data_IF_219385242169
#
_entry.id   IF_219385242169
#
_cell.length_a   1.000
_cell.length_b   1.000
_cell.length_c   1.000
_cell.angle_alpha   90.00
_cell.angle_beta   90.00
_cell.angle_gamma   90.00
#
_symmetry.space_group_name_H-M   'P 1'
#
loop_
_entity.id
_entity.type
_entity.pdbx_description
1 polymer ?
#
# COMPACT_ATOMS: atom_id res chain seq x y z
N UNK A 1 20.55 31.82 16.00
CA UNK A 1 19.08 31.58 15.53
C UNK A 1 18.43 32.51 14.84
N UNK A 2 18.65 32.19 13.49
CA UNK A 2 17.94 32.81 12.29
C UNK A 2 16.58 33.05 12.16
N UNK A 3 15.68 33.96 12.66
CA UNK A 3 14.24 34.32 12.04
C UNK A 3 13.87 33.89 10.76
N UNK A 4 13.90 32.46 10.55
CA UNK A 4 12.96 32.34 8.80
C UNK A 4 12.16 32.68 8.59
N UNK A 5 11.91 33.57 7.74
CA UNK A 5 11.46 34.83 7.09
C UNK A 5 9.82 33.78 6.64
N UNK A 6 8.76 34.32 6.89
CA UNK A 6 7.03 33.58 6.33
C UNK A 6 7.26 32.96 5.43
N UNK A 7 8.04 34.13 4.07
CA UNK A 7 8.16 33.84 2.96
C UNK A 7 8.42 32.17 3.01
N UNK A 8 9.86 31.87 3.65
CA UNK A 8 10.71 30.68 3.52
C UNK A 8 9.79 29.42 4.15
N UNK A 9 9.03 30.04 4.82
CA UNK A 9 8.22 29.20 5.72
C UNK A 9 6.39 28.76 4.38
N UNK A 10 6.27 29.40 3.63
CA UNK A 10 4.98 29.45 2.95
C UNK A 10 5.96 28.33 1.49
N UNK A 11 7.26 28.41 0.80
CA UNK A 11 8.01 28.02 -0.23
C UNK A 11 7.97 26.43 0.37
N UNK A 12 8.36 26.14 1.49
CA UNK A 12 8.68 24.98 1.89
C UNK A 12 7.20 24.24 2.27
N UNK A 13 5.98 24.99 2.90
CA UNK A 13 4.99 24.09 2.77
C UNK A 13 4.67 23.63 1.42
N UNK A 14 5.00 24.35 0.40
CA UNK A 14 4.32 24.09 -1.16
C UNK A 14 5.33 23.38 -1.63
N UNK A 15 6.67 22.81 -1.73
CA UNK A 15 7.46 21.94 -1.94
C UNK A 15 6.83 20.31 -1.02
N UNK A 16 6.59 20.59 0.29
CA UNK A 16 5.83 19.62 0.91
C UNK A 16 4.64 18.90 -0.30
N UNK A 17 3.83 19.85 -0.04
CA UNK A 17 2.68 19.69 -0.88
C UNK A 17 2.82 18.64 -2.07
N UNK A 18 3.61 19.30 -3.01
CA UNK A 18 3.71 19.05 -4.30
C UNK A 18 4.49 17.57 -4.35
N UNK A 19 5.61 17.44 -2.59
CA UNK A 19 6.20 16.15 -3.11
C UNK A 19 5.57 15.01 -2.07
N UNK A 20 4.22 15.24 -1.62
CA UNK A 20 3.08 14.49 -1.37
C UNK A 20 2.48 14.22 -2.59
N UNK A 21 1.87 15.26 -3.01
CA UNK A 21 0.73 14.49 -4.10
C UNK A 21 1.98 14.02 -4.84
N UNK A 22 2.62 14.51 -5.49
CA UNK A 22 3.63 13.38 -6.54
C UNK A 22 4.52 12.56 -6.05
N UNK A 23 4.28 11.59 -4.61
CA UNK A 23 4.10 10.88 -4.28
C UNK A 23 3.16 9.62 -4.32
N UNK A 24 1.70 10.10 -4.28
CA UNK A 24 0.53 9.58 -3.97
C UNK A 24 0.01 9.46 -5.60
N UNK A 25 0.61 10.18 -6.69
CA UNK A 25 0.64 9.99 -7.90
C UNK A 25 1.17 9.01 -8.39
N UNK A 26 2.50 8.81 -7.95
CA UNK A 26 3.89 7.32 -8.33
C UNK A 26 2.69 6.51 -7.96
N UNK A 27 2.63 6.00 -6.75
CA UNK A 27 2.05 4.90 -6.19
C UNK A 27 0.72 4.77 -7.14
N UNK A 28 -0.40 5.42 -7.45
CA UNK A 28 -1.59 5.42 -8.01
C UNK A 28 -1.32 5.02 -9.05
N UNK A 29 -0.50 5.59 -10.30
CA UNK A 29 0.03 5.66 -11.99
C UNK A 29 0.75 3.86 -11.25
N UNK A 30 1.50 3.70 -10.52
CA UNK A 30 2.01 1.74 -10.23
C UNK A 30 0.81 1.00 -10.30
N UNK A 31 0.58 1.13 -9.16
CA UNK A 31 -1.24 0.64 -8.76
C UNK A 31 -1.97 0.21 -10.08
N UNK A 32 -2.57 1.30 -10.82
CA UNK A 32 -2.97 1.08 -12.49
C UNK A 32 -2.14 0.58 -13.28
N UNK A 33 -1.03 0.90 -13.07
CA UNK A 33 -0.25 -0.16 -14.37
C UNK A 33 -0.39 -1.81 -14.01
N UNK A 34 -0.44 -1.92 -12.58
CA UNK A 34 -0.22 -3.24 -12.30
C UNK A 34 -1.62 -4.08 -12.43
N UNK A 35 -3.16 -3.22 -12.23
CA UNK A 35 -4.00 -3.62 -12.43
C UNK A 35 -3.86 -3.81 -14.33
N UNK A 36 -4.17 -3.03 -15.14
CA UNK A 36 -4.23 -3.22 -16.23
C UNK A 36 -3.17 -4.43 -17.19
N UNK A 37 -2.11 -4.36 -16.43
CA UNK A 37 -0.88 -5.47 -17.06
C UNK A 37 -1.75 -6.78 -16.23
N UNK A 38 -2.42 -6.88 -15.26
CA UNK A 38 -3.06 -8.54 -14.71
C UNK A 38 -4.03 -8.66 -15.62
N UNK A 39 -5.24 -7.67 -15.99
CA UNK A 39 -6.12 -7.64 -16.91
C UNK A 39 -6.14 -8.03 -18.13
N UNK A 40 -4.68 -8.44 -18.56
CA UNK A 40 -4.09 -9.29 -19.99
C UNK A 40 -4.38 -10.23 -19.66
N UNK A 41 -4.69 -10.81 -18.80
CA UNK A 41 -4.50 -12.25 -18.17
C UNK A 41 -5.87 -13.20 -18.56
N UNK A 42 -6.43 -13.40 -18.98
CA UNK A 42 -7.72 -13.99 -19.07
C UNK A 42 -8.30 -14.57 -17.86
N UNK A 43 -7.22 -15.60 -17.89
CA UNK A 43 -7.60 -16.20 -16.72
C UNK A 43 -7.96 -16.23 -15.54
N UNK A 44 -7.34 -14.70 -15.10
CA UNK A 44 -7.66 -13.83 -13.45
C UNK A 44 -8.69 -13.06 -13.67
N UNK A 45 -9.40 -13.30 -14.72
CA UNK A 45 -11.07 -12.78 -15.13
C UNK A 45 -11.33 -11.31 -14.33
N UNK A 46 -10.16 -10.44 -14.81
CA UNK A 46 -10.09 -8.84 -14.67
C UNK A 46 -10.77 -7.78 -15.46
N UNK A 47 -12.43 -7.61 -15.23
CA UNK A 47 -12.88 -6.98 -16.66
C UNK A 47 -12.38 -5.18 -16.24
N UNK A 48 -11.80 -4.41 -16.79
CA UNK A 48 -12.35 -2.81 -16.13
C UNK A 48 -12.29 -2.52 -17.94
N UNK A 49 -13.91 -2.13 -17.34
CA UNK A 49 -14.78 -1.18 -19.01
C UNK A 49 -14.03 0.10 -19.21
N UNK A 50 -13.87 0.85 -18.02
CA UNK A 50 -13.29 2.11 -18.18
C UNK A 50 -12.06 2.64 -17.88
N UNK A 51 -11.21 3.27 -18.25
CA UNK A 51 -9.68 3.15 -18.35
C UNK A 51 -10.07 4.61 -16.71
N UNK A 52 -11.16 5.13 -16.20
CA UNK A 52 -11.58 5.81 -15.19
C UNK A 52 -11.49 5.43 -14.24
N UNK A 53 -12.09 3.97 -14.29
CA UNK A 53 -12.49 3.27 -13.39
C UNK A 53 -11.60 2.70 -12.75
N UNK A 54 -10.51 2.00 -13.41
CA UNK A 54 -9.30 1.73 -13.04
C UNK A 54 -8.28 2.51 -12.26
N UNK A 55 -8.63 3.57 -12.60
CA UNK A 55 -7.60 4.85 -11.99
C UNK A 55 -8.61 5.00 -10.78
N UNK A 56 -9.78 5.27 -10.43
CA UNK A 56 -10.25 5.26 -8.98
C UNK A 56 -10.25 4.25 -7.96
N UNK A 57 -10.36 2.64 -8.64
CA UNK A 57 -9.72 1.82 -8.10
C UNK A 57 -7.90 2.21 -7.48
N UNK A 58 -7.50 2.51 -8.32
CA UNK A 58 -6.29 2.79 -8.13
C UNK A 58 -5.48 3.76 -6.26
N UNK A 59 -6.21 5.06 -7.25
CA UNK A 59 -6.60 5.94 -5.96
C UNK A 59 -7.39 5.58 -4.69
N UNK A 60 -8.48 4.31 -4.45
CA UNK A 60 -8.91 3.78 -3.57
C UNK A 60 -8.36 3.31 -2.79
N UNK A 61 -6.88 2.30 -3.46
CA UNK A 61 -5.98 1.44 -2.46
C UNK A 61 -5.41 2.52 -2.17
N UNK A 62 -4.96 3.48 -2.65
CA UNK A 62 -3.67 3.93 -2.25
C UNK A 62 -4.51 5.18 -0.37
N UNK A 63 -5.64 5.61 -1.01
CA UNK A 63 -6.04 6.63 0.05
C UNK A 63 -6.95 5.41 1.38
N UNK A 64 -6.76 3.98 0.94
CA UNK A 64 -6.99 3.32 2.02
C UNK A 64 -5.82 2.18 2.49
N UNK A 65 -4.51 2.77 2.50
CA UNK A 65 -3.47 2.18 2.89
C UNK A 65 -3.26 2.96 4.61
N UNK A 66 -3.48 3.92 5.02
CA UNK A 66 -3.02 4.62 6.32
C UNK A 66 -4.61 3.70 7.04
N UNK A 67 -5.61 3.29 6.46
CA UNK A 67 -6.85 2.63 7.45
C UNK A 67 -6.35 1.42 7.82
N UNK A 68 -5.38 0.70 6.96
CA UNK A 68 -4.84 -0.33 6.95
C UNK A 68 -3.51 -0.78 8.51
N UNK A 69 -3.18 1.32 9.06
CA UNK A 69 -2.48 1.20 10.34
C UNK A 69 -3.35 0.87 11.42
N UNK A 70 -4.51 1.43 11.18
CA UNK A 70 -5.49 1.84 12.62
C UNK A 70 -5.73 0.00 12.33
N UNK A 71 -5.98 -0.56 11.68
CA UNK A 71 -6.54 -2.36 11.77
C UNK A 71 -4.77 -3.36 12.47
N UNK A 72 -3.64 -2.63 11.70
CA UNK A 72 -2.23 -3.29 11.77
C UNK A 72 -2.55 -3.07 13.64
N UNK A 73 -2.58 -1.78 14.44
CA UNK A 73 -2.51 -1.37 15.80
C UNK A 73 -3.52 -2.25 16.31
N UNK A 74 -4.58 -2.63 15.96
CA UNK A 74 -5.35 -3.39 16.98
C UNK A 74 -5.30 -5.29 16.46
N UNK A 75 -4.15 -5.13 15.20
CA UNK A 75 -3.47 -6.65 15.09
C UNK A 75 -2.19 -7.01 15.98
N UNK A 76 -1.64 -5.81 16.15
CA UNK A 76 -0.88 -5.86 17.09
C UNK A 76 -1.18 -6.29 18.24
N UNK A 77 -1.99 -5.22 19.07
CA UNK A 77 -2.46 -5.89 20.27
C UNK A 77 -3.03 -7.00 20.25
N UNK A 78 -3.75 -7.94 20.05
CA UNK A 78 -4.20 -9.39 19.73
C UNK A 78 -3.10 -9.94 19.40
N UNK A 79 -2.36 -9.77 18.44
CA UNK A 79 -1.13 -10.74 18.04
C UNK A 79 -0.33 -10.96 19.16
N UNK A 80 0.30 -9.57 20.28
CA UNK A 80 1.61 -9.67 21.34
C UNK A 80 0.56 -10.31 22.46
N UNK A 81 -0.87 -10.53 22.41
CA UNK A 81 -1.66 -11.08 23.69
C UNK A 81 -1.82 -12.13 23.73
N UNK A 82 -1.77 -13.28 22.42
CA UNK A 82 -2.46 -14.19 21.94
C UNK A 82 -1.18 -15.60 21.34
N UNK A 83 0.42 -14.48 20.58
CA UNK A 83 1.43 -15.41 20.91
C UNK A 83 2.77 -15.25 21.47
N UNK A 84 2.03 -14.79 22.66
CA UNK A 84 3.51 -14.24 22.84
C UNK A 84 4.82 -14.85 23.45
N UNK A 85 5.86 -14.46 22.49
CA UNK A 85 7.10 -15.33 22.52
C UNK A 85 7.53 -15.92 22.09
N UNK A 86 6.39 -16.54 20.80
CA UNK A 86 6.28 -17.52 20.05
C UNK A 86 6.55 -16.53 18.10
N UNK A 87 7.84 -16.16 18.15
CA UNK A 87 7.75 -15.55 16.90
C UNK A 87 7.74 -15.54 15.63
N UNK A 88 7.65 -16.99 15.12
CA UNK A 88 7.20 -17.73 14.28
C UNK A 88 5.67 -17.72 13.79
N UNK A 89 5.07 -17.60 14.60
CA UNK A 89 3.45 -17.84 14.82
C UNK A 89 3.24 -16.50 14.24
N UNK A 90 3.66 -15.17 15.45
CA UNK A 90 3.38 -13.73 14.82
C UNK A 90 3.69 -13.80 13.51
N UNK A 91 4.98 -14.05 13.23
CA UNK A 91 4.95 -13.66 11.46
C UNK A 91 3.96 -14.47 10.54
N UNK A 92 3.97 -15.60 10.95
CA UNK A 92 2.45 -16.37 9.90
C UNK A 92 1.40 -15.15 10.22
N UNK A 93 0.84 -15.23 11.31
CA UNK A 93 -0.30 -14.37 11.86
C UNK A 93 -0.29 -12.51 11.06
N UNK A 94 0.60 -12.27 10.94
CA UNK A 94 1.12 -10.87 10.68
C UNK A 94 0.65 -10.78 8.98
N UNK A 95 1.45 -12.64 8.25
CA UNK A 95 1.49 -12.67 6.91
C UNK A 95 -0.52 -12.98 6.54
N UNK A 96 -0.92 -13.45 7.13
CA UNK A 96 -2.54 -14.18 6.57
C UNK A 96 -3.29 -13.00 7.20
N UNK A 97 -3.29 -12.20 7.99
CA UNK A 97 -3.79 -11.12 8.53
C UNK A 97 -3.50 -9.86 7.19
N UNK A 98 -2.65 -9.47 7.05
CA UNK A 98 -2.21 -8.76 5.65
C UNK A 98 -2.88 -9.26 4.20
N UNK A 99 -3.17 -10.53 4.02
CA UNK A 99 -3.00 -10.86 3.08
C UNK A 99 -4.67 -11.10 3.24
N UNK A 100 -5.33 -11.67 3.97
CA UNK A 100 -7.15 -11.24 4.34
C UNK A 100 -7.74 -9.89 4.16
N UNK A 101 -6.85 -9.28 5.47
CA UNK A 101 -7.32 -7.39 5.35
C UNK A 101 -7.41 -7.32 3.81
N UNK A 102 -5.92 -7.25 3.16
CA UNK A 102 -5.94 -6.39 1.48
C UNK A 102 -6.95 -7.09 0.47
N UNK A 103 -6.86 -8.55 1.30
CA UNK A 103 -8.33 -9.40 0.10
C UNK A 103 -10.12 -9.03 0.05
N UNK A 104 -10.25 -8.48 1.53
CA UNK A 104 -11.11 -8.44 1.29
C UNK A 104 -11.83 -6.62 0.79
N UNK A 105 -10.71 -5.84 1.78
CA UNK A 105 -10.79 -4.79 0.82
C UNK A 105 -10.82 -4.38 -0.94
N UNK A 106 -10.26 -5.59 -1.49
CA UNK A 106 -9.70 -5.34 -3.15
C UNK A 106 -11.56 -5.83 -3.20
N UNK A 107 -12.23 -6.66 -2.65
CA UNK A 107 -13.50 -7.35 -3.11
C UNK A 107 -14.44 -6.31 -2.59
N UNK A 108 -14.66 -6.06 -1.69
CA UNK A 108 -15.28 -4.13 -1.29
C UNK A 108 -15.63 -3.17 -2.22
N UNK A 109 -13.62 -3.19 -2.77
CA UNK A 109 -13.47 -2.41 -3.99
C UNK A 109 -14.20 -2.80 -5.48
N UNK A 110 -14.44 -3.91 -5.87
CA UNK A 110 -14.37 -4.83 -6.99
C UNK A 110 -16.55 -4.35 -6.63
N UNK A 111 -17.07 -4.58 -5.58
CA UNK A 111 -18.13 -4.65 -4.90
C UNK A 111 -19.28 -2.88 -5.26
N UNK A 112 -17.88 -1.75 -4.62
CA UNK A 112 -18.36 -0.43 -5.03
C UNK A 112 -18.34 0.08 -6.31
N UNK A 113 -17.44 -0.52 -7.14
CA UNK A 113 -17.22 -0.13 -8.45
C UNK A 113 -17.56 -1.09 -9.64
N UNK A 114 -18.44 -0.29 -9.62
CA UNK A 114 -19.74 -1.37 -10.60
C UNK A 114 -19.40 -1.72 -11.85
N UNK A 115 -18.42 -0.64 -12.41
CA UNK A 115 -17.27 -0.78 -13.87
C UNK A 115 -16.00 -1.61 -14.07
N UNK A 116 -15.59 -2.28 -12.64
CA UNK A 116 -14.77 -3.16 -12.10
C UNK A 116 -15.41 -4.62 -11.80
N UNK A 117 -15.23 -5.49 -12.58
CA UNK A 117 -15.75 -7.30 -12.27
C UNK A 117 -13.92 -7.94 -12.04
N UNK A 118 -14.11 -8.61 -11.29
CA UNK A 118 -12.52 -8.65 -10.69
C UNK A 118 -13.09 -10.55 -10.05
N UNK A 119 -12.82 -11.68 -10.29
CA UNK A 119 -12.94 -12.88 -10.08
C UNK A 119 -12.28 -12.94 -8.92
N UNK A 120 -12.88 -14.04 -8.56
CA UNK A 120 -11.76 -14.37 -6.59
C UNK A 120 -10.57 -14.84 -7.23
N UNK A 121 -10.41 -15.54 -8.11
CA UNK A 121 -8.52 -15.55 -8.30
C UNK A 121 -7.95 -14.24 -8.86
N UNK A 122 -8.53 -13.70 -9.41
CA UNK A 122 -8.12 -12.12 -9.79
C UNK A 122 -7.98 -11.25 -8.39
N UNK A 123 -8.64 -11.23 -7.84
CA UNK A 123 -9.09 -10.71 -6.62
C UNK A 123 -7.47 -11.38 -5.65
N UNK A 124 -7.43 -13.30 -5.28
CA UNK A 124 -6.51 -13.56 -4.86
C UNK A 124 -5.12 -13.12 -5.29
N UNK A 125 -5.06 -13.11 -6.91
CA UNK A 125 -3.57 -12.72 -7.43
C UNK A 125 -2.99 -11.41 -7.25
N UNK A 126 -4.36 -10.30 -7.48
CA UNK A 126 -3.69 -9.20 -7.04
C UNK A 126 -3.40 -8.75 -5.74
N UNK A 127 -3.91 -9.46 -4.45
CA UNK A 127 -4.14 -9.60 -2.91
C UNK A 127 -2.67 -9.98 -2.94
N UNK A 128 -2.20 -11.18 -3.82
CA UNK A 128 -0.82 -11.71 -3.41
C UNK A 128 0.38 -10.71 -3.83
N UNK A 129 -0.07 -9.64 -5.07
CA UNK A 129 1.24 -9.18 -5.87
C UNK A 129 1.49 -8.08 -4.71
N UNK A 130 0.20 -7.63 -3.52
CA UNK A 130 0.28 -6.01 -3.03
C UNK A 130 1.40 -6.70 -2.00
N UNK A 131 0.76 -8.35 -1.37
CA UNK A 131 1.36 -8.83 -0.57
C UNK A 131 3.07 -8.79 -0.52
N UNK A 132 3.42 -9.57 -1.80
CA UNK A 132 4.80 -9.30 -2.13
C UNK A 132 5.41 -7.92 -1.99
N UNK A 133 4.55 -6.80 -2.52
CA UNK A 133 4.97 -5.37 -2.98
C UNK A 133 5.43 -5.09 -1.41
N UNK A 134 4.49 -5.26 -0.32
CA UNK A 134 4.60 -4.74 1.09
C UNK A 134 5.98 -5.56 1.81
N UNK A 135 5.62 -7.05 1.63
CA UNK A 135 7.20 -7.90 1.91
C UNK A 135 8.46 -7.25 1.25
N UNK A 136 8.45 -7.28 -0.14
CA UNK A 136 9.73 -6.43 -0.39
C UNK A 136 9.85 -4.75 0.33
N UNK A 137 8.80 -3.79 0.33
CA UNK A 137 9.68 -3.12 0.93
C UNK A 137 9.98 -3.56 2.08
N UNK A 138 9.46 -4.11 3.15
CA UNK A 138 10.13 -4.61 4.91
C UNK A 138 11.74 -5.21 4.39
N UNK A 139 11.81 -5.72 3.50
CA UNK A 139 12.80 -6.60 3.40
C UNK A 139 14.38 -5.37 2.76
N UNK A 140 13.93 -4.28 1.80
CA UNK A 140 14.56 -3.10 1.54
C UNK A 140 14.87 -2.11 2.43
N UNK A 141 13.64 -1.98 3.63
CA UNK A 141 13.98 -1.13 4.87
C UNK A 141 15.27 -1.11 5.53
N UNK A 142 15.65 -2.02 6.07
CA UNK A 142 17.41 -2.68 6.62
C UNK A 142 18.20 -2.00 5.56
N UNK A 143 17.78 -2.06 4.55
CA UNK A 143 19.27 -1.56 3.06
C UNK A 143 19.62 -0.09 3.72
N UNK A 144 17.85 0.00 3.61
CA UNK A 144 17.87 2.15 3.34
C UNK A 144 18.50 2.22 4.46
N UNK A 145 18.05 1.93 5.81
CA UNK A 145 18.24 2.13 6.93
C UNK A 145 20.32 2.39 7.31
N UNK A 146 21.11 1.11 6.36
CA UNK A 146 22.13 0.86 6.42
C UNK A 146 22.87 2.06 5.81
N UNK A 147 22.76 2.67 4.60
CA UNK A 147 22.70 4.16 4.20
C UNK A 147 22.79 5.00 4.35
N UNK A 148 21.51 5.34 5.47
CA UNK A 148 21.37 6.56 6.17
C UNK A 148 21.87 6.31 7.64
N UNK A 149 22.73 5.59 8.25
CA UNK A 149 23.67 5.42 8.93
C UNK A 149 25.24 5.78 8.43
N UNK A 150 25.68 5.16 7.01
CA UNK A 150 26.59 5.62 6.51
C UNK A 150 26.73 7.04 6.39
N UNK A 151 25.76 7.53 5.92
CA UNK A 151 25.80 8.97 5.76
C UNK A 151 26.08 9.85 6.79
N UNK A 152 25.74 9.34 8.08
CA UNK A 152 26.25 10.10 9.38
C UNK A 152 27.21 10.19 10.37
N UNK A 153 28.03 9.63 9.34
CA UNK A 153 29.47 8.74 9.93
C UNK A 153 30.83 9.49 9.39
N UNK A 154 30.38 10.24 7.86
CA UNK A 154 31.10 11.07 7.24
C UNK A 154 30.67 12.47 7.41
#
# INVERSE_FOLDING_TARGET
MQKISIIWKIIFVILLCILVVGSIGLFVGLNFLLIIGLSKIPLLGIQIKTNIVGFLFSIAIVIFSPFNLVIGFILEVIKESVFKGREVYKNIFDMVTTYLVTYLFIYILDYYLTDISISHLGIATLTLCYTVIFELYEYYEPLINRWSKKNQNE
#
